data_IF_084754771039
#
_entry.id   IF_084754771039
#
_cell.length_a   1.000
_cell.length_b   1.000
_cell.length_c   1.000
_cell.angle_alpha   90.00
_cell.angle_beta   90.00
_cell.angle_gamma   90.00
#
_symmetry.space_group_name_H-M   'P 1'
#
loop_
_entity.id
_entity.type
_entity.pdbx_description
1 polymer ?
#
# COMPACT_ATOMS: atom_id res chain seq x y z
N UNK A 1 -12.01 -0.51 7.28
CA UNK A 1 -10.45 0.08 6.99
C UNK A 1 -9.84 1.30 8.44
N UNK A 2 -11.36 1.82 8.52
CA UNK A 2 -10.87 2.71 9.75
C UNK A 2 -9.84 2.48 11.12
N UNK A 3 -9.96 0.84 11.53
CA UNK A 3 -9.09 0.42 12.84
C UNK A 3 -7.82 0.37 12.39
N UNK A 4 -7.46 -0.32 11.06
CA UNK A 4 -6.68 -0.17 10.58
C UNK A 4 -5.48 1.15 9.82
N UNK A 5 -6.65 2.01 9.53
CA UNK A 5 -5.99 2.97 9.09
C UNK A 5 -5.33 4.15 9.81
N UNK A 6 -6.67 4.53 10.85
CA UNK A 6 -6.77 5.90 11.13
C UNK A 6 -6.41 5.06 13.10
N UNK A 7 -6.89 3.97 13.40
CA UNK A 7 -6.54 3.85 15.03
C UNK A 7 -5.75 3.23 15.15
N UNK A 8 -4.71 2.49 14.00
CA UNK A 8 -3.42 1.85 14.20
C UNK A 8 -3.65 0.76 14.40
N UNK A 9 -4.61 -0.20 14.56
CA UNK A 9 -4.57 -1.56 15.78
C UNK A 9 -4.33 -2.64 14.61
N UNK A 10 -3.29 -3.22 15.16
CA UNK A 10 -2.70 -4.40 14.71
C UNK A 10 -4.18 -5.56 14.59
N UNK A 11 -3.84 -6.14 13.00
CA UNK A 11 -4.68 -7.72 12.26
C UNK A 11 -5.22 -8.17 13.60
N UNK A 12 -4.21 -8.45 14.52
CA UNK A 12 -4.50 -9.11 15.61
C UNK A 12 -5.34 -8.61 16.33
N UNK A 13 -5.90 -7.66 16.75
CA UNK A 13 -6.59 -6.83 17.87
C UNK A 13 -7.79 -6.42 16.98
N UNK A 14 -7.82 -6.13 15.46
CA UNK A 14 -8.98 -6.85 14.62
C UNK A 14 -9.64 -7.62 14.76
N UNK A 15 -9.27 -8.49 14.28
CA UNK A 15 -9.40 -10.12 14.60
C UNK A 15 -10.00 -10.43 15.71
N UNK A 16 -9.92 -10.01 16.78
CA UNK A 16 -10.15 -10.14 18.19
C UNK A 16 -10.84 -9.13 18.18
N UNK A 17 -11.48 -7.86 18.12
CA UNK A 17 -12.70 -7.55 18.53
C UNK A 17 -13.86 -7.53 17.14
N UNK A 18 -13.40 -8.68 16.09
CA UNK A 18 -14.67 -8.79 15.55
C UNK A 18 -14.87 -10.55 15.25
N UNK A 19 -14.10 -11.14 16.53
CA UNK A 19 -14.63 -12.15 16.78
C UNK A 19 -13.71 -13.60 15.90
N UNK A 20 -13.07 -13.05 14.63
CA UNK A 20 -12.77 -13.88 13.45
C UNK A 20 -11.25 -14.24 13.81
N UNK A 21 -10.82 -15.50 13.24
CA UNK A 21 -9.59 -15.70 13.04
C UNK A 21 -8.49 -14.75 12.11
N UNK A 22 -7.69 -14.73 12.84
CA UNK A 22 -6.51 -13.40 12.43
C UNK A 22 -6.70 -13.28 10.95
N UNK A 23 -6.27 -14.87 9.98
CA UNK A 23 -6.32 -15.25 8.73
C UNK A 23 -7.13 -14.24 7.96
N UNK A 24 -8.69 -14.61 8.69
CA UNK A 24 -10.06 -14.11 7.88
C UNK A 24 -10.02 -12.72 7.93
N UNK A 25 -9.66 -11.82 8.91
CA UNK A 25 -9.14 -10.25 8.85
C UNK A 25 -8.23 -9.90 8.51
N UNK A 26 -7.04 -10.63 7.77
CA UNK A 26 -6.48 -10.19 7.41
C UNK A 26 -6.52 -10.02 5.71
N UNK A 27 -7.05 -11.64 5.37
CA UNK A 27 -7.68 -11.69 3.84
C UNK A 27 -8.89 -10.85 3.64
N UNK A 28 -9.83 -10.25 4.37
CA UNK A 28 -10.59 -9.16 4.26
C UNK A 28 -9.65 -7.73 4.51
N UNK A 29 -8.80 -7.71 5.09
CA UNK A 29 -8.01 -6.10 4.95
C UNK A 29 -7.33 -5.99 3.51
N UNK A 30 -6.91 -6.95 3.27
CA UNK A 30 -5.79 -7.31 1.64
C UNK A 30 -6.83 -7.05 0.28
N UNK A 31 -7.98 -7.80 0.49
CA UNK A 31 -9.01 -7.83 -0.30
C UNK A 31 -9.79 -6.34 -0.52
N UNK A 32 -9.89 -5.59 0.87
CA UNK A 32 -10.66 -4.16 0.91
C UNK A 32 -9.35 -3.19 0.56
N UNK A 33 -7.75 -3.60 0.82
CA UNK A 33 -7.13 -2.42 0.27
C UNK A 33 -7.13 -2.48 -0.98
N UNK A 34 -6.71 -3.58 -1.95
CA UNK A 34 -6.88 -3.79 -3.41
C UNK A 34 -7.76 -3.34 -3.89
N UNK A 35 -9.36 -3.23 -3.73
CA UNK A 35 -10.52 -3.01 -4.78
C UNK A 35 -10.67 -1.05 -3.82
N UNK A 36 -9.90 -0.72 -2.44
CA UNK A 36 -10.39 0.89 -2.48
C UNK A 36 -8.98 1.51 -3.24
N UNK A 37 -8.07 1.38 -2.99
CA UNK A 37 -6.56 2.20 -3.60
C UNK A 37 -6.14 1.19 -4.81
N UNK A 38 -6.39 0.22 -5.28
CA UNK A 38 -5.43 -0.35 -6.06
C UNK A 38 -6.39 -0.70 -7.39
N UNK A 39 -7.40 -1.10 -7.16
CA UNK A 39 -8.62 -1.84 -8.61
C UNK A 39 -9.63 -0.56 -9.20
N UNK A 40 -9.44 0.78 -8.78
CA UNK A 40 -9.72 1.83 -9.48
C UNK A 40 -9.12 2.28 -10.79
N UNK A 41 -10.24 1.76 -11.62
CA UNK A 41 -9.39 2.07 -13.11
C UNK A 41 -8.87 3.55 -13.46
N UNK A 42 -9.72 4.60 -12.77
CA UNK A 42 -9.75 5.95 -12.49
C UNK A 42 -8.27 6.62 -11.90
N UNK A 43 -7.90 5.49 -11.30
CA UNK A 43 -6.61 6.15 -10.12
C UNK A 43 -5.24 6.98 -10.78
N UNK A 44 -5.34 6.86 -12.45
CA UNK A 44 -4.01 7.52 -13.14
C UNK A 44 -4.43 8.99 -13.41
N UNK A 45 -6.10 8.83 -12.94
CA UNK A 45 -6.86 10.30 -14.01
C UNK A 45 -6.21 11.62 -13.28
N UNK A 46 -5.45 12.59 -14.07
CA UNK A 46 -5.17 13.79 -13.76
C UNK A 46 -3.58 13.55 -13.32
N UNK A 47 -3.13 12.22 -13.26
CA UNK A 47 -1.71 12.10 -11.95
C UNK A 47 -0.68 13.53 -13.36
N UNK A 48 0.27 13.88 -12.66
CA UNK A 48 1.42 14.98 -13.53
C UNK A 48 2.84 14.21 -12.99
N UNK A 49 2.76 14.04 -11.54
CA UNK A 49 4.03 13.90 -10.92
C UNK A 49 3.78 12.57 -10.03
N UNK A 50 4.88 11.71 -10.29
CA UNK A 50 5.26 10.64 -10.13
C UNK A 50 5.87 10.84 -9.33
N UNK A 51 5.88 10.06 -8.06
CA UNK A 51 7.07 9.83 -7.10
C UNK A 51 7.15 7.75 -6.83
N UNK A 52 8.05 7.56 -7.49
CA UNK A 52 8.88 5.68 -6.68
C UNK A 52 9.46 5.45 -5.73
N UNK A 53 8.94 4.97 -4.73
CA UNK A 53 9.87 4.30 -4.16
C UNK A 53 10.61 2.90 -3.70
N UNK A 54 11.29 2.36 -3.35
CA UNK A 54 11.52 1.03 -3.01
C UNK A 54 11.80 0.83 -1.51
N UNK A 55 10.40 -0.34 -1.13
CA UNK A 55 10.66 -0.61 0.28
C UNK A 55 11.42 -2.13 0.30
N UNK A 56 12.18 -2.17 1.52
CA UNK A 56 12.95 -3.26 1.88
C UNK A 56 11.99 -3.62 2.87
N UNK A 57 11.49 -4.70 3.39
CA UNK A 57 11.35 -5.30 4.50
C UNK A 57 11.43 -6.60 4.71
N UNK A 58 11.52 -7.22 5.87
CA UNK A 58 12.27 -8.93 5.99
C UNK A 58 11.15 -9.15 7.33
N UNK A 59 10.36 -10.13 7.20
CA UNK A 59 10.00 -10.69 8.77
C UNK A 59 10.54 -12.31 9.01
N UNK A 60 11.83 -12.65 8.42
CA UNK A 60 12.61 -13.75 9.46
C UNK A 60 14.19 -13.15 9.23
N UNK A 61 14.84 -14.12 10.04
CA UNK A 61 16.45 -13.84 10.04
C UNK A 61 16.94 -13.84 8.24
N UNK A 62 16.70 -14.13 7.45
CA UNK A 62 16.60 -14.07 6.10
C UNK A 62 15.76 -13.48 5.08
N UNK A 63 16.05 -13.67 3.29
CA UNK A 63 15.19 -12.93 2.77
C UNK A 63 14.28 -11.83 2.61
N UNK A 64 15.18 -10.77 1.84
CA UNK A 64 14.75 -9.66 2.04
C UNK A 64 13.19 -9.93 1.32
N UNK A 65 12.66 -9.00 0.96
CA UNK A 65 11.32 -8.76 -0.09
C UNK A 65 11.73 -6.75 -0.15
N UNK A 66 10.76 -6.86 -1.23
CA UNK A 66 11.10 -5.42 -2.11
C UNK A 66 9.83 -5.01 -2.56
N UNK A 67 9.30 -4.18 -2.36
CA UNK A 67 7.94 -3.46 -2.64
C UNK A 67 8.54 -2.31 -3.37
N UNK A 68 7.55 -2.49 -5.02
CA UNK A 68 7.89 -1.05 -5.49
C UNK A 68 6.34 0.00 -5.32
N UNK A 69 6.74 0.81 -4.31
CA UNK A 69 5.48 1.96 -4.27
C UNK A 69 5.40 3.51 -5.59
N UNK A 70 4.17 3.28 -5.85
CA UNK A 70 3.81 4.05 -6.71
C UNK A 70 3.01 4.87 -6.25
N UNK A 71 3.60 6.28 -6.45
CA UNK A 71 2.86 7.17 -5.92
C UNK A 71 2.42 8.66 -6.42
N UNK A 72 0.89 9.19 -6.24
CA UNK A 72 0.68 10.14 -7.41
C UNK A 72 1.45 11.72 -5.95
N UNK A 73 2.18 12.64 -6.49
CA UNK A 73 2.58 13.40 -5.86
C UNK A 73 2.16 14.50 -6.28
N UNK A 74 0.93 14.61 -7.14
CA UNK A 74 0.59 15.48 -7.97
C UNK A 74 -0.49 16.64 -7.20
N UNK A 75 -1.24 16.19 -6.16
CA UNK A 75 -1.81 16.92 -4.63
C UNK A 75 -0.83 17.38 -3.97
N UNK A 76 0.76 17.00 -3.13
CA UNK A 76 1.03 17.62 -2.81
C UNK A 76 1.79 18.73 -3.32
N UNK A 77 2.60 18.21 -4.54
CA UNK A 77 2.92 19.42 -5.58
C UNK A 77 2.38 20.77 -5.45
N UNK A 78 1.03 20.59 -6.16
CA UNK A 78 -0.40 21.43 -6.20
C UNK A 78 -0.70 22.08 -5.18
N UNK A 79 -0.45 21.30 -3.40
CA UNK A 79 -0.99 22.23 -2.50
C UNK A 79 -2.55 21.90 -2.13
N UNK A 80 -2.80 21.09 -3.00
CA UNK A 80 -4.16 20.58 -3.22
C UNK A 80 -5.03 19.52 -2.18
N UNK A 81 -3.82 18.64 -1.95
CA UNK A 81 -4.06 17.74 -0.85
C UNK A 81 -2.56 16.80 -0.60
N UNK A 82 -3.41 15.67 -0.05
CA UNK A 82 -2.01 14.48 0.45
C UNK A 82 -1.63 13.78 -0.98
N UNK A 83 -0.51 13.36 -0.98
CA UNK A 83 -0.13 12.03 -1.67
C UNK A 83 -1.14 10.96 -1.62
N UNK A 84 -1.20 10.65 -2.89
CA UNK A 84 -2.22 9.04 -3.17
C UNK A 84 -1.40 8.16 -3.63
N UNK A 85 -1.49 6.80 -2.92
CA UNK A 85 -0.73 5.81 -3.21
C UNK A 85 -1.59 5.13 -4.85
N UNK A 86 -0.61 4.80 -5.71
CA UNK A 86 -0.90 4.55 -7.09
C UNK A 86 -1.14 3.06 -7.45
N UNK A 87 0.06 2.40 -6.48
CA UNK A 87 0.52 0.88 -6.95
C UNK A 87 1.17 0.42 -5.87
N UNK A 88 1.72 -1.04 -5.33
CA UNK A 88 2.37 -1.41 -4.81
C UNK A 88 3.00 -2.66 -5.53
N UNK A 89 3.93 -2.65 -6.11
CA UNK A 89 4.84 -3.83 -7.09
C UNK A 89 5.23 -4.41 -5.97
N UNK A 90 5.25 -6.42 -5.88
CA UNK A 90 6.55 -7.04 -5.43
C UNK A 90 7.55 -7.17 -6.47
N UNK A 91 8.79 -7.35 -5.91
CA UNK A 91 9.66 -7.43 -6.71
C UNK A 91 10.84 -6.32 -6.22
N UNK A 92 11.87 -6.45 -7.38
CA UNK A 92 12.76 -5.28 -7.37
C UNK A 92 12.71 -4.42 -8.55
N UNK A 93 12.17 -3.23 -8.65
CA UNK A 93 12.69 -2.21 -9.76
C UNK A 93 13.77 -1.83 -9.88
N UNK A 94 14.80 -1.98 -9.33
CA UNK A 94 16.33 -1.14 -9.48
C UNK A 94 16.97 -1.81 -10.64
N UNK A 95 16.57 -3.20 -11.10
CA UNK A 95 17.24 -3.64 -12.25
C UNK A 95 16.61 -3.12 -13.42
N UNK A 96 15.53 -2.50 -13.58
CA UNK A 96 14.57 -1.81 -14.60
C UNK A 96 15.59 -0.16 -14.92
N UNK A 97 15.57 0.35 -13.96
CA UNK A 97 15.67 1.34 -13.83
C UNK A 97 17.55 1.70 -13.96
N UNK A 98 18.56 0.84 -14.04
CA UNK A 98 19.63 0.95 -14.96
C UNK A 98 20.00 0.76 -16.39
N UNK A 99 20.33 1.89 -16.97
CA UNK A 99 20.82 2.15 -18.45
C UNK A 99 22.17 1.79 -18.43
#
# INVERSE_FOLDING_TARGET
>A
MKALVIDHLSVSRIAAGLGVAWRTANEAVLAEGRRVLINDETRFDDVRVIGVDEHVWRHTRRGDKYVTVVIDLTPTRNKTGPARLLDMIEGRSKAALHR
#
